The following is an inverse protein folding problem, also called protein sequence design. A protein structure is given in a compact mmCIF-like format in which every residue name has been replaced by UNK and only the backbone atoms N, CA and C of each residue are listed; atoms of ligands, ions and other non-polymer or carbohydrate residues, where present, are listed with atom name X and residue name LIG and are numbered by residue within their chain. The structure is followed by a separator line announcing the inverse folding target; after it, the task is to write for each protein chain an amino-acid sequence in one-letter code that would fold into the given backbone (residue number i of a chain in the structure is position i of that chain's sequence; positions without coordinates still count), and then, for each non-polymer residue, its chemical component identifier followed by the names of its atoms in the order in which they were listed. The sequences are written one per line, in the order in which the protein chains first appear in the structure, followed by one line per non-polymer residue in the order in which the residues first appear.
data_IF_371327639206
#
_entry.id   IF_371327639206
#
_cell.length_a   1.000
_cell.length_b   1.000
_cell.length_c   1.000
_cell.angle_alpha   90.00
_cell.angle_beta   90.00
_cell.angle_gamma   90.00
#
_symmetry.space_group_name_H-M   'P 1'
#
loop_
_entity.id
_entity.type
_entity.pdbx_description
1 polymer ?
#
# COMPACT_ATOMS: atom_id res chain seq x y z
N UNK A 1 18.72 -1.28 13.50
CA UNK A 1 17.23 -2.27 13.27
C UNK A 1 16.80 -2.66 14.41
N UNK A 2 15.67 -1.94 13.80
CA UNK A 2 14.28 -2.31 15.20
C UNK A 2 14.20 -3.46 15.73
N UNK A 3 13.89 -3.90 17.24
CA UNK A 3 14.07 -5.21 17.39
C UNK A 3 12.17 -5.49 17.03
N UNK A 4 11.98 -7.01 17.41
CA UNK A 4 10.77 -7.49 17.40
C UNK A 4 9.35 -7.03 18.04
N UNK A 5 10.68 -6.69 19.56
CA UNK A 5 9.00 -5.49 20.00
C UNK A 5 8.85 -4.18 19.81
N UNK A 6 9.71 -3.97 19.52
CA UNK A 6 9.99 -2.15 18.76
C UNK A 6 9.02 -2.08 17.73
N UNK A 7 9.64 -2.85 16.81
CA UNK A 7 8.85 -3.12 15.36
C UNK A 7 7.19 -3.51 15.51
N UNK A 8 6.66 -4.11 16.71
CA UNK A 8 5.60 -4.13 17.02
C UNK A 8 4.76 -3.47 17.70
N UNK A 9 5.43 -2.80 18.60
CA UNK A 9 4.80 -1.41 19.25
C UNK A 9 4.31 -0.34 18.36
N UNK A 10 5.61 -0.22 17.60
CA UNK A 10 5.71 0.95 16.51
C UNK A 10 4.12 0.73 15.32
N UNK A 11 4.08 -0.84 15.24
CA UNK A 11 2.37 -0.79 14.49
C UNK A 11 1.24 -0.49 14.86
N UNK A 12 1.47 -0.91 16.17
CA UNK A 12 0.11 -0.25 17.24
C UNK A 12 -0.21 1.13 17.53
N UNK A 13 0.82 1.46 17.28
CA UNK A 13 1.16 2.92 16.95
C UNK A 13 0.55 3.80 15.69
N UNK A 14 0.89 3.19 14.92
CA UNK A 14 0.21 3.56 13.50
C UNK A 14 -1.52 4.02 13.18
N UNK A 15 -2.07 4.54 13.94
CA UNK A 15 -3.37 4.70 13.96
C UNK A 15 -4.29 6.09 12.74
N UNK A 16 -3.14 6.86 12.15
CA UNK A 16 -2.93 7.95 11.71
C UNK A 16 -3.11 7.19 10.02
N UNK A 17 -3.10 8.50 9.46
CA UNK A 17 -2.84 8.49 7.89
C UNK A 17 -1.22 9.02 7.38
N UNK A 18 -0.77 9.60 8.30
CA UNK A 18 0.90 10.19 7.76
C UNK A 18 1.68 8.98 7.18
N UNK A 19 1.80 7.55 7.68
CA UNK A 19 2.47 6.62 6.99
C UNK A 19 1.78 6.23 5.73
N UNK A 20 0.73 6.36 5.76
CA UNK A 20 -0.32 5.80 4.83
C UNK A 20 0.07 6.68 3.42
N UNK A 21 0.22 8.06 3.50
CA UNK A 21 0.41 9.07 2.65
C UNK A 21 1.77 9.13 2.31
N UNK A 22 2.60 8.61 2.83
CA UNK A 22 4.14 8.91 2.98
C UNK A 22 4.27 7.98 2.38
N UNK A 23 3.61 6.50 2.28
CA UNK A 23 3.59 5.52 0.89
C UNK A 23 3.84 5.84 -0.62
N UNK A 24 3.24 7.01 -1.12
CA UNK A 24 3.25 7.78 -2.32
C UNK A 24 4.69 8.15 -2.50
N UNK A 25 5.81 8.35 -1.73
CA UNK A 25 7.19 8.76 -1.65
C UNK A 25 7.94 7.40 -1.24
N UNK A 26 8.92 7.25 -2.63
CA UNK A 26 9.61 6.30 -3.09
C UNK A 26 10.27 5.38 -1.60
N UNK A 27 10.82 4.41 -1.80
CA UNK A 27 11.22 3.72 -0.72
C UNK A 27 10.69 4.17 0.62
N UNK A 28 9.32 4.50 1.20
CA UNK A 28 8.81 4.57 2.41
C UNK A 28 8.21 3.37 2.43
N UNK A 29 7.68 2.47 1.62
CA UNK A 29 7.10 0.83 1.84
C UNK A 29 8.32 0.16 2.11
N UNK A 30 9.90 -0.15 1.80
CA UNK A 30 10.40 -0.49 2.00
C UNK A 30 11.47 -0.52 3.60
N UNK A 31 10.59 1.16 4.35
CA UNK A 31 11.67 1.44 5.17
C UNK A 31 10.17 1.15 5.94
N UNK A 32 9.40 1.47 5.98
CA UNK A 32 8.10 0.85 7.29
C UNK A 32 8.25 -0.44 7.44
N UNK A 33 8.68 -1.56 6.00
CA UNK A 33 8.68 -3.16 5.97
C UNK A 33 9.61 -3.35 7.29
N UNK A 34 10.72 -2.68 7.25
CA UNK A 34 12.11 -2.85 8.44
C UNK A 34 11.83 -2.59 8.96
N UNK A 35 11.56 -1.37 9.73
CA UNK A 35 10.98 -0.62 10.99
C UNK A 35 9.69 -1.67 11.69
N UNK A 36 9.10 -1.79 10.96
CA UNK A 36 7.45 -2.02 11.66
C UNK A 36 7.30 -3.60 11.73
N UNK A 37 8.53 -4.33 11.04
CA UNK A 37 8.86 -5.70 10.71
C UNK A 37 7.66 -6.24 10.07
N UNK A 38 6.80 -5.40 8.93
CA UNK A 38 5.90 -6.21 8.40
C UNK A 38 6.04 -5.99 6.61
N UNK A 39 5.58 -6.75 6.09
CA UNK A 39 5.48 -6.43 4.48
C UNK A 39 4.26 -5.77 3.92
N UNK A 40 3.01 -6.60 4.96
CA UNK A 40 1.97 -5.98 4.25
C UNK A 40 1.30 -5.13 4.05
N UNK A 41 1.89 -3.85 3.88
CA UNK A 41 1.58 -2.75 4.00
C UNK A 41 2.09 -2.28 2.22
N UNK A 42 3.32 -2.96 2.01
CA UNK A 42 3.99 -2.90 0.68
C UNK A 42 3.52 -3.77 0.01
N UNK A 43 3.05 -4.78 0.18
CA UNK A 43 1.89 -6.27 -0.38
C UNK A 43 1.11 -5.52 -0.94
N UNK A 44 0.07 -4.70 -0.30
CA UNK A 44 -1.45 -3.97 -0.68
C UNK A 44 -1.08 -2.66 -1.62
N UNK A 45 0.23 -2.04 -1.42
CA UNK A 45 0.16 -1.29 -2.43
C UNK A 45 0.64 -1.64 -3.93
N UNK A 46 1.86 -2.43 -3.79
CA UNK A 46 1.98 -3.14 -4.60
C UNK A 46 0.87 -4.36 -5.05
N UNK A 47 0.48 -5.00 -4.78
CA UNK A 47 -0.53 -6.04 -5.84
C UNK A 47 -2.24 -5.29 -5.67
N UNK A 48 -2.03 -4.15 -4.67
CA UNK A 48 -3.52 -3.27 -5.21
C UNK A 48 -3.32 -2.84 -6.89
N UNK A 49 -1.95 -1.67 -6.37
CA UNK A 49 -1.90 -1.07 -7.35
C UNK A 49 -1.93 -1.96 -9.04
N UNK A 50 -1.01 -3.09 -8.94
CA UNK A 50 -1.22 -3.79 -9.90
C UNK A 50 -2.32 -4.03 -10.75
N UNK A 51 -3.17 -4.71 -9.69
CA UNK A 51 -4.66 -4.97 -10.04
C UNK A 51 -5.25 -3.99 -11.01
N UNK A 52 -4.96 -2.55 -9.54
CA UNK A 52 -5.92 -1.83 -10.86
C UNK A 52 -5.69 -0.97 -12.08
N UNK A 53 -3.94 -0.80 -12.08
CA UNK A 53 -3.40 -0.73 -13.53
C UNK A 53 -3.59 -1.74 -14.86
N UNK A 54 -3.71 -3.06 -14.19
CA UNK A 54 -4.21 -3.86 -15.02
C UNK A 54 -5.76 -3.87 -15.86
N UNK A 55 -6.35 -4.13 -14.42
CA UNK A 55 -8.27 -3.97 -14.88
C UNK A 55 -8.68 -2.85 -15.82
N UNK A 56 -7.56 -1.44 -15.12
CA UNK A 56 -8.11 -0.27 -16.19
C UNK A 56 -7.28 -0.07 -17.58
N UNK A 57 -5.91 -0.95 -17.50
CA UNK A 57 -5.06 -1.00 -19.38
C UNK A 57 -6.34 -2.16 -20.13
N UNK A 58 -7.05 -2.99 -19.62
CA UNK A 58 -8.09 -3.58 -19.93
C UNK A 58 -8.67 -2.74 -20.83
N UNK A 59 -9.86 -2.31 -19.14
CA UNK A 59 -11.47 -1.71 -20.02
C UNK A 59 -11.10 -0.75 -21.08
N UNK A 60 -9.83 0.17 -21.01
CA UNK A 60 -9.57 1.10 -21.83
C UNK A 60 -9.19 0.38 -23.11
N UNK A 61 -8.52 -0.59 -23.31
CA UNK A 61 -7.89 -1.58 -24.68
C UNK A 61 -9.49 -1.86 -25.56
N UNK A 62 -10.40 -2.38 -24.83
CA UNK A 62 -11.63 -2.86 -24.97
C UNK A 62 -12.50 -2.00 -25.94
N UNK A 63 -12.48 -0.49 -24.45
CA UNK A 63 -13.38 0.73 -25.64
C UNK A 63 -12.71 1.24 -26.11
N UNK A 64 -11.69 1.62 -26.06
CA UNK A 64 -10.87 2.76 -27.33
C UNK A 64 -9.53 1.95 -27.51
N UNK A 65 -9.59 1.28 -28.32
CA UNK A 65 -8.40 0.53 -29.16
C UNK A 65 -7.47 1.57 -29.69
N UNK A 66 -7.79 2.52 -30.03
CA UNK A 66 -6.92 3.94 -30.72
C UNK A 66 -6.52 4.90 -29.38
N UNK A 67 -6.29 4.36 -27.95
CA UNK A 67 -5.93 5.39 -27.05
C UNK A 67 -4.16 5.86 -27.24
N UNK A 68 -4.39 6.65 -26.63
CA UNK A 68 -2.92 7.88 -26.51
C UNK A 68 -2.27 7.08 -25.11
N UNK A 69 -1.51 6.35 -25.78
CA UNK A 69 -0.50 6.14 -24.52
C UNK A 69 -0.24 7.02 -23.73
N UNK A 70 -0.02 8.22 -24.21
CA UNK A 70 0.72 9.16 -23.13
C UNK A 70 -0.31 9.63 -21.96
N UNK A 71 -2.20 9.71 -22.40
CA UNK A 71 -3.04 9.67 -21.89
C UNK A 71 -3.04 8.53 -20.68
N UNK A 72 -3.18 7.39 -21.53
CA UNK A 72 -3.08 6.60 -20.32
C UNK A 72 -2.15 6.27 -19.47
N UNK A 73 -0.89 6.16 -19.21
CA UNK A 73 0.51 6.60 -18.79
C UNK A 73 -0.26 7.52 -17.48
N UNK A 74 -0.15 8.85 -17.67
CA UNK A 74 -0.77 9.61 -16.83
C UNK A 74 -2.15 9.88 -15.73
N UNK A 75 -2.90 8.92 -16.49
CA UNK A 75 -4.45 8.96 -15.86
C UNK A 75 -3.96 7.65 -15.19
N UNK A 76 -3.09 6.74 -15.52
CA UNK A 76 -3.01 5.30 -14.43
C UNK A 76 -1.97 5.80 -13.32
N UNK A 77 -0.72 6.76 -13.32
CA UNK A 77 0.00 7.43 -12.29
C UNK A 77 -0.98 8.09 -11.49
N UNK A 78 -1.96 9.03 -12.01
CA UNK A 78 -2.76 10.04 -10.93
C UNK A 78 -3.94 8.71 -10.02
N UNK A 79 -4.07 7.61 -10.82
CA UNK A 79 -5.05 6.71 -10.09
C UNK A 79 -4.09 6.05 -8.88
N UNK A 80 -3.17 5.62 -9.64
CA UNK A 80 -1.96 4.52 -8.60
C UNK A 80 -1.46 5.78 -7.54
N UNK A 81 -1.35 7.57 -7.31
CA UNK A 81 -0.98 8.15 -6.65
C UNK A 81 -2.14 7.97 -5.17
N UNK A 82 -3.71 8.20 -5.90
CA UNK A 82 -4.78 8.42 -4.86
C UNK A 82 -5.08 7.13 -4.07
N UNK A 83 -4.97 5.88 -5.29
CA UNK A 83 -5.29 4.25 -4.56
C UNK A 83 -4.09 4.01 -3.55
N UNK A 84 -2.68 4.48 -3.70
CA UNK A 84 -1.36 4.37 -2.72
C UNK A 84 -1.81 4.56 -1.29
N UNK A 85 -2.23 5.64 -0.97
CA UNK A 85 -2.36 6.02 0.31
C UNK A 85 -3.74 5.13 1.11
N UNK A 86 -4.42 4.66 -0.19
CA UNK A 86 -5.84 4.19 0.69
C UNK A 86 -5.48 2.30 0.76
N UNK A 87 -4.96 1.80 0.14
CA UNK A 87 -4.38 0.32 0.05
C UNK A 87 -2.56 0.32 1.06
N UNK A 88 -1.91 1.28 1.17
CA UNK A 88 -1.60 1.30 2.38
C UNK A 88 -2.05 1.28 3.61
N UNK A 89 -3.08 2.24 3.95
CA UNK A 89 -3.62 2.32 5.02
C UNK A 89 -4.50 1.10 5.20
N UNK A 90 -4.81 0.20 4.81
CA UNK A 90 -6.02 -1.36 5.10
C UNK A 90 -4.96 -2.42 4.90
N UNK A 91 -3.84 -1.83 4.30
CA UNK A 91 -2.30 -3.10 4.99
C UNK A 91 -2.18 -2.44 6.39
N UNK A 92 -1.80 -0.91 6.67
CA UNK A 92 -0.91 -0.93 7.70
C UNK A 92 -2.38 -1.55 9.23
N UNK A 93 -3.86 -1.54 8.51
CA UNK A 93 -4.81 -1.79 9.72
C UNK A 93 -5.46 -3.07 10.13
N UNK A 94 -4.52 -4.03 8.77
CA UNK A 94 -4.70 -5.11 8.39
C UNK A 94 -3.40 -6.29 9.50
N UNK A 95 -1.97 -5.33 9.27
CA UNK A 95 -0.84 -5.84 9.80
C UNK A 95 -1.39 -5.45 12.00
N UNK A 96 -1.68 -4.35 11.88
CA UNK A 96 -2.17 -4.12 13.26
C UNK A 96 -3.04 -5.12 13.84
N UNK A 97 -4.04 -5.00 13.33
CA UNK A 97 -5.36 -5.86 13.80
C UNK A 97 -4.76 -7.59 13.66
N UNK A 98 -3.92 -8.40 13.17
CA UNK A 98 -3.54 -9.53 13.48
C UNK A 98 -2.42 -9.56 14.45
N UNK A 99 -1.63 -8.14 14.44
CA UNK A 99 -1.20 -8.20 15.84
C UNK A 99 -1.76 -7.89 17.30
N UNK A 100 -2.89 -7.79 17.05
CA UNK A 100 -3.97 -7.68 18.46
C UNK A 100 -4.25 -8.54 18.79
N UNK A 101 -4.65 -9.58 17.58
CA UNK A 101 -5.27 -10.60 17.79
C UNK A 101 -4.45 -11.95 18.85
N UNK A 102 -3.10 -11.74 18.09
CA UNK A 102 -1.65 -12.55 18.79
C UNK A 102 -1.75 -12.43 20.27
N UNK A 103 -1.79 -11.27 20.41
CA UNK A 103 -2.23 -11.33 22.07
C UNK A 103 -3.62 -11.16 22.89
N UNK A 104 -4.33 -11.20 22.33
CA UNK A 104 -6.02 -11.85 22.68
C UNK A 104 -5.77 -13.26 22.67
N UNK A 105 -4.94 -14.34 21.80
CA UNK A 105 -4.97 -15.60 22.14
C UNK A 105 -3.17 -15.78 23.43
N UNK A 106 -2.72 -14.78 23.84
CA UNK A 106 -2.03 -15.18 24.76
C UNK A 106 -2.77 -15.08 26.17
#
# INVERSE_FOLDING_TARGET
MTTKLEGFQNRQKDVGWGYAIAHVVPFVGPYYAITRRTTTPLLFVFLGNFAIGFTYGVIVAIVNPNYDEKKLEKSGTLIGLVATPILAKKGIENARKEGQKRLEKR
#
